data_IF_580615333127
#
_entry.id   IF_580615333127
#
_cell.length_a   1.000
_cell.length_b   1.000
_cell.length_c   1.000
_cell.angle_alpha   90.00
_cell.angle_beta   90.00
_cell.angle_gamma   90.00
#
_symmetry.space_group_name_H-M   'P 1'
#
loop_
_entity.id
_entity.type
_entity.pdbx_description
1 polymer ?
#
# COMPACT_ATOMS: atom_id res chain seq x y z
N UNK A 1 -0.50 0.04 1.56
CA UNK A 1 -0.65 -1.00 2.36
C UNK A 1 -0.19 -0.02 3.68
N UNK A 2 -1.00 0.17 4.73
CA UNK A 2 -0.39 0.28 5.79
C UNK A 2 0.51 -0.87 6.79
N UNK A 3 1.15 -0.94 7.74
CA UNK A 3 2.23 -1.80 8.51
C UNK A 3 1.58 -1.50 10.12
N UNK A 4 0.52 -2.18 10.36
CA UNK A 4 -0.04 -2.18 11.62
C UNK A 4 0.93 -1.76 13.06
N UNK A 5 0.96 -0.92 13.80
CA UNK A 5 1.70 -0.64 14.75
C UNK A 5 1.38 -0.35 15.95
N UNK A 6 0.04 -1.08 16.33
CA UNK A 6 -0.28 -1.92 17.65
C UNK A 6 -1.96 -1.96 16.89
N UNK A 7 -2.82 -1.38 18.48
CA UNK A 7 -4.15 -1.84 18.56
C UNK A 7 -4.95 -0.43 18.13
N UNK A 8 -4.10 0.46 18.19
CA UNK A 8 -4.96 1.69 17.43
C UNK A 8 -5.23 1.89 15.95
N UNK A 9 -4.17 1.12 15.35
CA UNK A 9 -4.26 1.28 13.89
C UNK A 9 -4.85 0.06 13.56
N UNK A 10 -4.84 -0.66 14.21
CA UNK A 10 -6.28 -2.03 13.87
C UNK A 10 -7.88 -1.99 14.25
N UNK A 11 -7.64 -0.82 14.95
CA UNK A 11 -8.91 -0.21 15.32
C UNK A 11 -9.43 0.58 14.10
N UNK A 12 -8.99 1.03 13.35
CA UNK A 12 -9.27 2.28 12.53
C UNK A 12 -8.84 1.47 11.22
N UNK A 13 -8.56 0.18 10.81
CA UNK A 13 -8.80 -0.91 9.51
C UNK A 13 -10.06 -1.11 8.94
N UNK A 14 -10.55 -1.22 7.86
CA UNK A 14 -11.41 -1.82 7.40
C UNK A 14 -11.61 -3.41 7.74
N UNK A 15 -12.40 -4.18 7.06
CA UNK A 15 -12.55 -5.54 7.07
C UNK A 15 -11.58 -6.01 5.89
N UNK A 16 -10.69 -6.56 6.20
CA UNK A 16 -10.14 -7.61 5.31
C UNK A 16 -10.49 -7.90 3.63
N UNK A 17 -11.75 -8.22 3.42
CA UNK A 17 -12.54 -7.93 2.46
C UNK A 17 -12.40 -6.78 1.33
N UNK A 18 -11.92 -5.75 2.26
CA UNK A 18 -12.54 -4.28 1.97
C UNK A 18 -11.22 -3.18 1.44
N UNK A 19 -10.22 -3.97 1.73
CA UNK A 19 -8.68 -3.63 1.65
C UNK A 19 -8.12 -3.90 0.12
N UNK A 20 -8.18 -2.46 -0.36
CA UNK A 20 -7.32 -2.52 -1.66
C UNK A 20 -5.68 -2.76 -1.68
N UNK A 21 -5.70 -3.78 -2.50
CA UNK A 21 -4.29 -3.93 -2.42
C UNK A 21 -3.62 -4.07 -3.91
N UNK A 22 -2.87 -2.85 -4.24
CA UNK A 22 -2.18 -2.86 -5.78
C UNK A 22 -1.58 -4.12 -5.99
N UNK A 23 -1.26 -4.30 -7.32
CA UNK A 23 -0.36 -5.82 -7.58
C UNK A 23 1.55 -5.48 -7.33
N UNK A 24 1.63 -3.60 -7.35
CA UNK A 24 2.88 -3.72 -6.92
C UNK A 24 3.14 -3.69 -5.29
N UNK A 25 1.93 -3.54 -4.55
CA UNK A 25 2.26 -4.31 -3.47
C UNK A 25 2.57 -5.59 -3.00
N UNK A 26 2.41 -6.17 -3.74
CA UNK A 26 2.28 -7.60 -3.91
C UNK A 26 3.72 -8.14 -4.24
N UNK A 27 4.48 -7.40 -5.48
CA UNK A 27 5.84 -7.18 -5.53
C UNK A 27 6.73 -6.69 -4.45
N UNK A 28 6.26 -5.68 -4.06
CA UNK A 28 7.27 -5.27 -3.47
C UNK A 28 7.40 -6.50 -1.82
N UNK A 29 6.34 -7.10 -1.27
CA UNK A 29 5.94 -7.45 -0.76
C UNK A 29 6.69 -9.10 -0.86
N UNK A 30 6.81 -9.80 -1.60
CA UNK A 30 7.11 -11.06 -2.34
C UNK A 30 8.57 -10.72 -1.96
N UNK A 31 9.49 -9.77 -2.88
CA UNK A 31 10.89 -9.45 -2.77
C UNK A 31 11.56 -9.33 -1.42
N UNK A 32 10.85 -8.78 -0.50
CA UNK A 32 11.07 -8.24 0.63
C UNK A 32 11.01 -9.30 1.50
N UNK A 33 9.85 -9.98 1.37
CA UNK A 33 9.61 -10.77 2.57
C UNK A 33 10.32 -12.67 1.94
N UNK A 34 10.87 -12.72 0.83
CA UNK A 34 11.85 -13.74 0.19
C UNK A 34 12.90 -13.74 0.56
N UNK A 35 13.88 -12.32 0.49
CA UNK A 35 14.97 -12.06 0.82
C UNK A 35 15.03 -12.44 2.49
N UNK A 36 14.18 -11.58 2.98
CA UNK A 36 14.15 -11.16 4.42
C UNK A 36 13.79 -12.43 5.55
N UNK A 37 12.63 -13.78 5.21
CA UNK A 37 12.03 -14.42 6.07
C UNK A 37 12.14 -15.79 4.85
N UNK A 38 12.46 -16.45 3.68
CA UNK A 38 12.39 -17.12 2.85
C UNK A 38 10.98 -17.18 2.12
N UNK A 39 11.04 -17.89 1.01
CA UNK A 39 9.94 -18.24 0.12
C UNK A 39 8.80 -18.81 0.81
N UNK A 40 8.67 -19.32 1.81
CA UNK A 40 7.31 -20.31 2.45
C UNK A 40 6.47 -18.66 3.24
N UNK A 41 7.70 -18.29 3.93
CA UNK A 41 6.44 -17.02 4.43
C UNK A 41 6.42 -15.69 3.35
N UNK A 42 6.95 -16.01 2.53
CA UNK A 42 6.43 -14.69 1.50
C UNK A 42 5.27 -15.40 0.79
N UNK A 43 5.62 -16.78 0.15
CA UNK A 43 4.28 -17.38 -0.02
C UNK A 43 2.97 -17.39 0.58
N UNK A 44 2.59 -17.47 2.22
CA UNK A 44 2.08 -17.48 3.31
C UNK A 44 1.37 -15.63 3.16
N UNK A 45 2.10 -15.19 3.19
CA UNK A 45 1.84 -13.54 2.75
C UNK A 45 1.27 -13.50 1.72
N UNK A 46 1.28 -13.67 0.49
CA UNK A 46 0.99 -13.23 -0.60
C UNK A 46 -0.55 -14.20 -0.61
N UNK A 47 -0.46 -15.21 0.03
CA UNK A 47 -2.13 -15.91 -0.06
C UNK A 47 -2.81 -15.09 0.72
N UNK A 48 -2.36 -14.93 1.66
CA UNK A 48 -3.57 -13.80 2.96
C UNK A 48 -3.74 -12.60 2.26
N UNK A 49 -2.85 -12.22 0.91
CA UNK A 49 -2.85 -10.73 0.24
C UNK A 49 -3.85 -10.92 -0.51
N UNK A 50 -4.39 -12.42 -0.95
CA UNK A 50 -5.68 -12.64 -2.24
C UNK A 50 -6.87 -12.52 -1.65
N UNK A 51 -6.76 -12.54 0.03
CA UNK A 51 -8.14 -12.35 0.21
C UNK A 51 -8.65 -10.79 0.47
N UNK A 52 -8.04 -10.20 -0.06
CA UNK A 52 -8.57 -8.98 -0.21
C UNK A 52 -8.46 -8.50 -1.28
N UNK A 53 -9.07 -7.38 -1.90
CA UNK A 53 -9.67 -6.96 -3.54
C UNK A 53 -8.21 -6.76 -4.44
N UNK A 54 -7.48 -7.76 -4.69
CA UNK A 54 -6.34 -7.32 -5.28
C UNK A 54 -6.47 -6.69 -6.70
N UNK A 55 -5.84 -5.08 -7.10
CA UNK A 55 -5.94 -4.47 -8.11
C UNK A 55 -4.54 -4.31 -8.83
N UNK A 56 -5.08 -4.69 -10.04
CA UNK A 56 -3.72 -4.62 -10.90
C UNK A 56 -3.62 -3.41 -11.40
N UNK A 57 -2.41 -3.46 -12.15
CA UNK A 57 -1.79 -2.09 -12.81
C UNK A 57 -2.53 -1.72 -14.21
N UNK A 58 -2.77 -1.18 -14.66
CA UNK A 58 -3.97 -1.17 -16.01
C UNK A 58 -3.25 0.37 -16.50
N UNK A 59 -3.23 0.52 -17.57
CA UNK A 59 -3.14 1.73 -18.07
C UNK A 59 -3.33 3.31 -17.72
N UNK A 60 -4.68 2.79 -17.06
CA UNK A 60 -5.43 4.55 -16.83
C UNK A 60 -4.66 4.48 -15.47
N UNK A 61 -4.22 3.67 -14.64
CA UNK A 61 -3.63 4.11 -13.61
C UNK A 61 -1.76 4.01 -13.72
N UNK A 62 -1.24 3.62 -14.41
CA UNK A 62 -0.05 3.85 -14.98
C UNK A 62 0.38 5.14 -15.62
N UNK A 63 -0.79 5.73 -16.38
CA UNK A 63 -0.74 6.85 -16.51
C UNK A 63 -0.57 8.12 -15.26
N UNK A 64 -1.93 7.71 -14.50
CA UNK A 64 -2.32 8.69 -13.54
C UNK A 64 -0.70 8.82 -12.62
N UNK A 65 -0.21 7.41 -12.08
CA UNK A 65 1.18 7.69 -11.31
C UNK A 65 2.20 8.34 -12.28
N UNK A 66 2.49 7.97 -13.61
CA UNK A 66 3.27 9.06 -14.18
C UNK A 66 2.88 10.47 -13.98
N UNK A 67 1.81 11.15 -14.07
CA UNK A 67 1.38 12.32 -14.09
C UNK A 67 2.01 12.74 -12.43
N UNK A 68 1.51 11.55 -11.36
CA UNK A 68 1.48 12.11 -9.91
C UNK A 68 3.73 12.48 -9.54
N UNK A 69 4.63 11.32 -10.47
CA UNK A 69 5.94 11.46 -10.39
C UNK A 69 5.87 12.72 -10.67
N UNK A 70 5.59 13.47 -12.01
CA UNK A 70 5.75 14.69 -12.48
C UNK A 70 5.40 15.52 -11.59
N UNK A 71 4.39 15.97 -10.92
CA UNK A 71 3.82 16.80 -10.12
C UNK A 71 3.87 16.65 -8.54
N UNK A 72 4.31 15.84 -8.29
CA UNK A 72 4.35 15.57 -6.56
C UNK A 72 5.62 14.72 -6.41
N UNK A 73 6.69 14.62 -7.58
CA UNK A 73 7.95 14.39 -7.23
C UNK A 73 7.76 12.73 -6.40
N UNK A 74 6.84 12.43 -6.13
CA UNK A 74 6.52 11.08 -5.87
C UNK A 74 7.54 9.64 -6.85
N UNK A 75 7.70 9.06 -6.00
CA UNK A 75 8.89 7.32 -6.26
C UNK A 75 7.73 6.95 -7.23
N UNK A 76 8.03 5.78 -7.92
CA UNK A 76 7.62 5.38 -8.83
C UNK A 76 6.37 4.45 -8.43
N UNK A 77 6.93 3.46 -7.14
CA UNK A 77 6.00 2.60 -6.53
C UNK A 77 5.47 3.65 -5.92
N UNK A 78 5.57 4.00 -4.85
CA UNK A 78 4.78 5.01 -4.55
C UNK A 78 3.50 5.94 -5.43
N UNK A 79 4.07 6.17 -6.39
CA UNK A 79 3.07 6.61 -7.65
C UNK A 79 1.55 5.80 -7.95
N UNK A 80 2.05 4.65 -7.87
CA UNK A 80 1.17 3.72 -8.32
C UNK A 80 0.24 3.36 -7.42
N UNK A 81 0.64 3.18 -6.29
CA UNK A 81 0.25 2.56 -5.02
C UNK A 81 -0.89 4.30 -4.44
N UNK A 82 -0.72 5.41 -5.06
CA UNK A 82 -1.37 6.68 -4.78
C UNK A 82 -2.49 6.39 -5.70
N UNK A 83 -2.11 6.10 -6.88
CA UNK A 83 -2.41 6.50 -8.02
C UNK A 83 -4.06 5.34 -8.07
N UNK A 84 -3.47 4.37 -7.84
CA UNK A 84 -4.53 2.74 -7.51
C UNK A 84 -6.11 3.69 -6.43
N UNK A 85 -5.19 4.33 -5.17
CA UNK A 85 -6.50 4.48 -4.61
C UNK A 85 -7.02 5.74 -4.69
N UNK A 86 -6.72 6.82 -5.83
CA UNK A 86 -7.42 7.88 -5.94
C UNK A 86 -8.37 7.22 -7.14
N UNK A 87 -8.18 5.84 -8.04
CA UNK A 87 -8.71 5.94 -9.50
C UNK A 87 -9.80 4.98 -8.87
N UNK A 88 -9.77 4.47 -7.58
CA UNK A 88 -10.94 3.74 -6.64
C UNK A 88 -11.27 4.50 -5.26
N UNK A 89 -11.22 5.62 -5.49
CA UNK A 89 -11.76 6.36 -4.54
C UNK A 89 -11.33 5.91 -2.99
N UNK A 90 -10.43 5.77 -3.31
CA UNK A 90 -10.07 4.56 -1.60
C UNK A 90 -9.38 5.57 -1.22
N UNK A 91 -9.34 5.53 0.48
CA UNK A 91 -8.41 6.51 1.59
C UNK A 91 -6.98 5.46 1.26
N UNK A 92 -5.97 5.78 1.64
CA UNK A 92 -4.73 5.51 1.61
C UNK A 92 -4.51 5.89 2.86
N UNK A 93 -4.32 4.25 3.52
CA UNK A 93 -3.68 4.56 4.96
C UNK A 93 -2.39 3.80 5.15
N UNK A 94 -1.46 4.68 5.72
CA UNK A 94 0.01 4.75 5.54
C UNK A 94 0.75 5.23 6.71
N UNK A 95 1.83 4.36 7.16
CA UNK A 95 2.92 5.40 8.11
C UNK A 95 3.82 5.67 7.54
N UNK A 96 4.15 6.07 6.13
CA UNK A 96 5.53 6.34 5.50
C UNK A 96 4.64 7.62 4.91
N UNK A 97 5.87 8.79 5.65
CA UNK A 97 6.08 9.92 5.59
C UNK A 97 5.87 10.58 4.18
N UNK A 98 6.53 9.98 2.92
CA UNK A 98 6.37 10.48 1.95
C UNK A 98 4.33 10.94 1.14
N UNK A 99 3.82 10.45 2.10
CA UNK A 99 2.81 10.45 1.75
C UNK A 99 1.70 11.70 2.38
N UNK A 100 2.66 12.11 3.43
CA UNK A 100 1.91 13.05 4.70
C UNK A 100 1.22 14.05 4.03
N UNK A 101 0.32 14.65 4.17
CA UNK A 101 -0.35 16.15 3.62
C UNK A 101 -1.13 15.62 1.90
N UNK A 102 -0.86 14.97 1.49
CA UNK A 102 -1.57 14.74 0.30
C UNK A 102 -2.64 13.98 0.32
N UNK A 103 -3.72 14.82 -0.71
CA UNK A 103 -5.32 14.47 -0.38
C UNK A 103 -5.71 12.80 -0.49
N UNK A 104 -6.67 12.24 0.27
CA UNK A 104 -6.92 11.35 0.99
C UNK A 104 -5.90 9.99 1.44
N UNK A 105 -4.93 10.91 1.54
CA UNK A 105 -4.46 9.86 2.79
C UNK A 105 -4.46 10.39 4.07
N UNK A 106 -4.27 9.26 4.78
CA UNK A 106 -4.41 8.82 6.37
C UNK A 106 -3.17 8.69 6.73
N UNK A 107 -2.47 9.57 7.40
CA UNK A 107 -1.02 9.18 7.89
C UNK A 107 -1.13 9.23 9.02
N UNK A 108 -0.55 7.80 9.65
CA UNK A 108 -0.37 7.72 10.71
C UNK A 108 1.02 7.74 11.35
N UNK A 109 1.51 8.37 12.84
CA UNK A 109 3.14 8.34 12.75
C UNK A 109 3.36 6.99 13.28
N UNK A 110 4.65 6.76 13.03
CA UNK A 110 5.15 5.44 13.68
C UNK A 110 5.34 5.53 15.21
N UNK A 111 4.92 4.73 16.01
CA UNK A 111 5.14 4.48 17.16
C UNK A 111 6.24 4.61 17.34
N UNK A 112 7.35 4.73 18.25
CA UNK A 112 8.91 4.74 18.58
C UNK A 112 9.02 3.31 19.66
N UNK A 113 7.88 3.05 20.00
CA UNK A 113 7.41 2.66 21.87
C UNK A 113 7.08 0.93 21.54
N UNK A 114 8.55 0.68 21.90
CA UNK A 114 8.64 -1.04 21.44
C UNK A 114 8.74 -1.69 20.41
#
# INVERSE_FOLDING_TARGET
MATPTGGAVAALMPAQQDWLVPTIIQLELAKWLTRELGEDRADQVIAFSQMCRIIPLDTKIALAAADLCARRRLATADAIIYATALAHDAELLTCDAHFEGLEGVRYLAKTTAG
#
